data_IF_035888580709
#
_entry.id   IF_035888580709
#
_cell.length_a   1.000
_cell.length_b   1.000
_cell.length_c   1.000
_cell.angle_alpha   90.00
_cell.angle_beta   90.00
_cell.angle_gamma   90.00
#
_symmetry.space_group_name_H-M   'P 1'
#
loop_
_entity.id
_entity.type
_entity.pdbx_description
1 polymer ?
#
# COMPACT_ATOMS: atom_id res chain seq x y z
N UNK A 1 11.32 81.60 -3.86
CA UNK A 1 10.66 80.69 -3.38
C UNK A 1 10.37 79.78 -3.91
N UNK A 2 10.65 78.56 -3.49
CA UNK A 2 10.00 76.85 -3.81
C UNK A 2 10.05 76.64 -5.60
N UNK A 3 11.16 75.83 -5.83
CA UNK A 3 11.34 74.74 -6.78
C UNK A 3 10.79 73.55 -5.84
N UNK A 4 10.07 72.71 -6.33
CA UNK A 4 9.44 71.57 -6.12
C UNK A 4 9.92 70.69 -7.49
N UNK A 5 10.56 69.78 -7.11
CA UNK A 5 11.36 68.42 -7.60
C UNK A 5 10.41 66.93 -7.27
N UNK A 6 9.57 66.63 -8.14
CA UNK A 6 8.14 65.54 -7.81
C UNK A 6 9.77 64.44 -8.47
N UNK A 7 9.96 63.52 -7.28
CA UNK A 7 10.53 62.17 -7.43
C UNK A 7 9.63 61.15 -7.98
N UNK A 8 9.62 60.42 -8.75
CA UNK A 8 8.28 59.43 -8.82
C UNK A 8 9.42 58.35 -7.94
N UNK A 9 9.19 57.75 -7.05
CA UNK A 9 9.07 56.20 -6.42
C UNK A 9 8.39 55.22 -7.16
N UNK A 10 8.67 54.81 -7.83
CA UNK A 10 8.45 53.57 -8.77
C UNK A 10 9.53 51.95 -7.53
N UNK A 11 7.95 51.71 -6.97
CA UNK A 11 8.28 50.70 -6.01
C UNK A 11 7.33 49.38 -6.82
N UNK A 12 8.67 48.81 -7.89
CA UNK A 12 8.63 47.29 -8.18
C UNK A 12 8.33 45.81 -7.14
N UNK A 13 6.65 45.96 -7.55
CA UNK A 13 6.41 44.43 -6.89
C UNK A 13 7.04 43.72 -7.46
N UNK A 14 8.20 43.26 -7.21
CA UNK A 14 8.38 41.77 -7.43
C UNK A 14 7.77 40.64 -6.60
N UNK A 15 6.78 40.07 -7.28
CA UNK A 15 6.34 39.16 -7.13
C UNK A 15 7.62 38.04 -7.46
N UNK A 16 8.26 37.68 -6.27
CA UNK A 16 9.17 36.29 -5.99
C UNK A 16 8.02 35.43 -5.86
N UNK A 17 7.33 34.92 -7.12
CA UNK A 17 6.54 33.65 -6.89
C UNK A 17 7.73 32.74 -6.79
N UNK A 18 8.01 32.49 -5.01
CA UNK A 18 8.72 31.22 -4.70
C UNK A 18 8.26 30.24 -5.35
N UNK A 19 7.95 29.34 -6.03
CA UNK A 19 7.82 27.80 -6.52
C UNK A 19 9.01 27.18 -5.10
N UNK A 20 8.52 27.19 -3.88
CA UNK A 20 8.65 26.21 -3.17
C UNK A 20 8.87 24.76 -3.76
N UNK A 21 9.97 24.07 -4.39
CA UNK A 21 10.33 23.00 -4.85
C UNK A 21 9.56 21.79 -3.23
N UNK A 22 8.60 21.36 -3.29
CA UNK A 22 8.10 20.32 -2.86
C UNK A 22 8.82 18.99 -2.34
N UNK A 23 9.85 19.45 -1.12
CA UNK A 23 10.58 18.44 -0.54
C UNK A 23 9.76 16.83 -0.45
N UNK A 24 10.14 15.99 -1.30
CA UNK A 24 9.57 15.12 -1.25
C UNK A 24 9.56 14.36 0.16
N UNK A 25 8.37 13.32 0.55
CA UNK A 25 8.49 12.96 2.04
C UNK A 25 9.75 11.69 1.91
N UNK A 26 10.36 11.20 3.26
CA UNK A 26 10.91 10.14 3.07
C UNK A 26 10.23 8.60 2.74
N UNK A 27 8.82 8.64 2.70
CA UNK A 27 8.37 7.61 2.70
C UNK A 27 7.68 7.56 0.75
N UNK A 28 7.82 8.76 0.51
CA UNK A 28 7.53 8.85 -1.31
C UNK A 28 8.99 8.33 -1.75
N UNK A 29 10.17 8.94 -1.45
CA UNK A 29 11.41 8.51 -1.68
C UNK A 29 11.53 6.89 -1.75
N UNK A 30 11.26 5.99 -0.68
CA UNK A 30 11.48 4.91 -0.65
C UNK A 30 10.25 3.77 -1.65
N UNK A 31 9.14 4.66 -1.49
CA UNK A 31 7.80 3.81 -2.50
C UNK A 31 8.44 4.32 -3.87
N UNK A 32 9.35 5.37 -4.19
CA UNK A 32 9.44 5.69 -5.79
C UNK A 32 11.09 4.22 -5.90
N UNK A 33 11.87 3.92 -5.11
CA UNK A 33 12.86 3.23 -5.32
C UNK A 33 12.46 1.69 -5.01
N UNK A 34 11.54 1.38 -4.30
CA UNK A 34 10.86 -0.04 -4.18
C UNK A 34 10.18 0.01 -5.58
N UNK A 35 9.62 0.67 -6.53
CA UNK A 35 8.72 0.69 -7.79
C UNK A 35 10.21 0.77 -8.69
N UNK A 36 11.18 1.16 -8.65
CA UNK A 36 11.69 0.54 -9.61
C UNK A 36 12.61 -1.00 -9.39
N UNK A 37 12.81 -1.42 -8.01
CA UNK A 37 13.40 -2.51 -7.51
C UNK A 37 12.36 -3.41 -8.18
N UNK A 38 10.44 -3.50 -8.06
CA UNK A 38 10.18 -3.99 -8.54
C UNK A 38 10.22 -4.64 -10.26
N UNK A 39 10.47 -3.40 -10.93
CA UNK A 39 10.76 -3.31 -12.68
C UNK A 39 12.01 -4.03 -12.91
N UNK A 40 12.97 -4.09 -11.95
CA UNK A 40 14.29 -4.25 -12.38
C UNK A 40 14.20 -6.31 -12.21
N UNK A 41 13.49 -6.56 -10.81
CA UNK A 41 13.48 -7.49 -10.36
C UNK A 41 12.39 -8.87 -11.03
N UNK A 42 11.95 -8.41 -12.23
CA UNK A 42 10.57 -9.25 -13.15
C UNK A 42 9.58 -9.22 -11.75
N UNK A 43 9.14 -8.44 -10.65
CA UNK A 43 8.74 -8.59 -9.28
C UNK A 43 7.56 -8.28 -9.62
N UNK A 44 6.42 -8.31 -10.92
CA UNK A 44 5.84 -7.46 -11.36
C UNK A 44 4.98 -8.22 -12.57
N UNK A 45 3.90 -9.88 -11.73
CA UNK A 45 3.74 -9.95 -12.52
C UNK A 45 1.55 -9.61 -13.19
N UNK A 46 1.83 -9.17 -14.20
CA UNK A 46 0.35 -8.18 -14.66
C UNK A 46 -0.31 -8.89 -15.47
N UNK A 47 -1.73 -9.21 -15.50
CA UNK A 47 -2.57 -9.07 -16.47
C UNK A 47 -2.18 -8.62 -17.34
N UNK A 48 -2.35 -9.02 -18.71
CA UNK A 48 -1.73 -8.68 -20.13
C UNK A 48 -3.49 -8.61 -20.75
N UNK A 49 -4.20 -9.60 -20.55
CA UNK A 49 -6.02 -9.43 -20.88
C UNK A 49 -6.74 -7.92 -19.97
N UNK A 50 -6.60 -7.08 -21.32
CA UNK A 50 -8.00 -6.22 -20.91
C UNK A 50 -7.39 -5.08 -19.69
N UNK A 51 -5.65 -5.03 -19.30
CA UNK A 51 -5.56 -4.35 -18.47
C UNK A 51 -4.37 -2.86 -18.77
N UNK A 52 -4.39 -2.26 -18.36
CA UNK A 52 -3.58 -0.76 -18.43
C UNK A 52 -1.88 -1.38 -18.62
N UNK A 53 -1.14 -0.41 -19.84
CA UNK A 53 -0.11 -0.88 -19.87
C UNK A 53 0.65 -0.98 -19.04
N UNK A 54 1.72 -2.40 -18.74
CA UNK A 54 2.93 -1.87 -17.28
C UNK A 54 3.27 -0.33 -16.97
N UNK A 55 3.57 0.37 -17.54
CA UNK A 55 3.82 2.34 -17.23
C UNK A 55 2.32 2.51 -16.57
N UNK A 56 0.78 2.73 -16.99
CA UNK A 56 0.25 2.66 -17.20
C UNK A 56 -0.49 2.19 -15.94
N UNK A 57 0.02 0.97 -15.36
CA UNK A 57 -0.10 -0.02 -13.99
C UNK A 57 0.63 0.68 -12.69
N UNK A 58 1.94 1.22 -13.24
CA UNK A 58 2.88 1.60 -12.37
C UNK A 58 2.64 3.00 -11.62
N UNK A 59 1.55 3.68 -12.34
CA UNK A 59 1.36 5.12 -12.06
C UNK A 59 0.00 4.93 -11.44
N UNK A 60 -0.30 4.31 -11.00
CA UNK A 60 -1.59 4.16 -10.59
C UNK A 60 -1.42 3.01 -8.88
N UNK A 61 -0.34 3.60 -8.39
CA UNK A 61 0.31 3.08 -6.81
C UNK A 61 -0.58 4.09 -5.85
N UNK A 62 -1.49 3.45 -5.33
CA UNK A 62 -2.24 3.96 -4.10
C UNK A 62 -1.50 3.84 -3.24
N UNK A 63 -1.17 4.74 -2.08
CA UNK A 63 -0.63 5.14 -0.81
C UNK A 63 -1.70 5.38 0.21
N UNK A 64 -1.75 5.54 1.47
CA UNK A 64 -1.88 5.93 2.46
C UNK A 64 -0.71 6.01 4.07
N UNK A 65 -0.88 7.03 4.52
CA UNK A 65 -0.12 7.41 5.45
C UNK A 65 -0.83 7.77 6.92
N UNK A 66 0.04 7.20 8.02
CA UNK A 66 -0.82 7.29 9.27
C UNK A 66 0.42 7.21 10.89
N UNK A 67 0.11 7.46 11.88
CA UNK A 67 0.73 7.79 12.48
C UNK A 67 -0.05 6.11 13.54
N UNK A 68 0.32 4.75 13.24
CA UNK A 68 -0.30 3.95 13.55
C UNK A 68 0.40 3.38 15.46
N UNK A 69 1.32 4.45 15.92
CA UNK A 69 1.63 3.73 17.57
C UNK A 69 1.42 4.89 18.43
N UNK A 70 1.59 6.41 17.35
CA UNK A 70 1.35 7.75 18.15
C UNK A 70 2.76 8.02 18.13
N UNK A 71 3.55 7.63 18.16
CA UNK A 71 5.26 7.65 18.27
C UNK A 71 5.48 9.86 17.66
N UNK A 72 4.43 9.77 16.78
CA UNK A 72 4.77 11.32 15.65
C UNK A 72 5.22 11.07 15.12
N UNK A 73 6.23 9.43 14.49
CA UNK A 73 6.39 9.48 13.05
C UNK A 73 5.77 9.14 12.24
N UNK A 74 5.64 9.91 11.10
CA UNK A 74 4.56 8.75 10.05
C UNK A 74 4.61 7.18 9.37
N UNK A 75 3.71 6.43 9.28
CA UNK A 75 3.92 5.17 8.75
C UNK A 75 3.46 5.29 7.19
N UNK A 76 3.78 4.59 6.37
CA UNK A 76 3.10 4.45 5.02
C UNK A 76 2.93 3.33 4.78
N UNK A 77 1.56 2.92 3.85
CA UNK A 77 1.52 1.84 3.01
C UNK A 77 1.47 2.19 1.79
N UNK A 78 1.86 1.47 0.87
CA UNK A 78 2.19 1.87 -0.47
C UNK A 78 1.95 0.38 -0.99
N UNK A 79 0.62 0.27 -2.43
CA UNK A 79 0.31 -0.77 -2.94
C UNK A 79 -0.25 -0.48 -4.62
N UNK A 80 0.30 -1.67 -4.97
CA UNK A 80 -0.64 -1.79 -6.82
C UNK A 80 -1.42 -2.58 -6.38
N UNK A 81 -2.80 -2.19 -6.93
CA UNK A 81 -4.08 -2.78 -7.22
C UNK A 81 -4.30 -3.54 -7.90
N UNK A 82 -3.86 -5.20 -7.78
CA UNK A 82 -4.32 -5.69 -9.04
C UNK A 82 -6.32 -6.12 -9.37
N UNK A 83 -6.76 -5.66 -10.13
CA UNK A 83 -7.59 -5.69 -10.47
C UNK A 83 -8.28 -7.28 -11.15
N UNK A 84 -8.98 -8.23 -10.57
CA UNK A 84 -8.88 -9.11 -11.01
C UNK A 84 -8.62 -10.14 -12.29
N UNK A 85 -8.07 -10.68 -12.51
CA UNK A 85 -7.83 -11.53 -13.28
C UNK A 85 -8.74 -12.38 -13.42
N UNK A 86 -9.58 -12.60 -13.59
CA UNK A 86 -10.88 -13.71 -13.96
C UNK A 86 -10.98 -14.39 -12.37
N UNK A 87 -10.61 -13.38 -11.57
CA UNK A 87 -11.10 -14.19 -9.62
C UNK A 87 -10.35 -15.38 -9.60
N UNK A 88 -9.00 -15.20 -10.20
CA UNK A 88 -7.67 -16.41 -10.23
C UNK A 88 -7.17 -16.01 -8.63
N UNK A 89 -6.86 -16.79 -8.01
CA UNK A 89 -5.95 -16.13 -6.57
C UNK A 89 -4.58 -16.75 -7.26
N UNK A 90 -4.11 -16.31 -8.34
CA UNK A 90 -2.70 -15.78 -9.10
C UNK A 90 -2.02 -14.67 -8.49
N UNK A 91 -3.18 -13.17 -8.37
CA UNK A 91 -3.17 -12.39 -8.39
C UNK A 91 -4.01 -11.59 -7.26
N UNK A 92 -2.91 -11.09 -6.25
CA UNK A 92 -2.89 -10.05 -5.03
C UNK A 92 -2.39 -8.80 -5.04
N UNK A 93 -2.61 -8.08 -4.69
CA UNK A 93 -2.03 -6.97 -4.16
C UNK A 93 -0.73 -6.79 -4.40
N UNK A 94 0.21 -5.75 -4.69
CA UNK A 94 1.75 -5.77 -3.91
C UNK A 94 1.56 -4.47 -3.03
N UNK A 95 2.71 -4.73 -2.03
CA UNK A 95 2.46 -3.61 -1.13
C UNK A 95 3.89 -3.76 -0.70
N UNK A 96 4.25 -2.76 0.07
CA UNK A 96 5.11 -2.43 0.73
C UNK A 96 4.33 -1.83 2.17
N UNK A 97 4.98 -2.03 3.68
CA UNK A 97 4.89 -1.47 4.44
C UNK A 97 6.04 -0.72 4.99
N UNK A 98 5.59 1.03 5.20
CA UNK A 98 7.02 1.46 6.22
C UNK A 98 6.32 1.90 7.13
N UNK A 99 7.04 1.46 8.83
CA UNK A 99 6.16 1.86 9.82
C UNK A 99 7.29 1.97 10.96
N UNK A 100 7.46 2.45 11.91
CA UNK A 100 7.94 3.19 13.22
C UNK A 100 8.12 2.56 14.40
N UNK A 101 8.93 2.03 14.62
CA UNK A 101 9.09 0.87 15.32
C UNK A 101 10.79 1.26 16.21
N UNK A 102 10.47 1.71 17.89
CA UNK A 102 11.23 2.33 18.60
C UNK A 102 12.07 3.78 18.22
N UNK A 103 10.90 4.51 17.29
CA UNK A 103 11.38 5.58 16.34
C UNK A 103 12.43 5.64 15.16
N UNK A 104 12.15 4.46 14.78
CA UNK A 104 13.21 4.14 13.68
C UNK A 104 12.17 3.63 12.59
N UNK A 105 12.24 4.16 11.09
CA UNK A 105 11.16 3.41 9.84
C UNK A 105 11.87 1.81 9.45
N UNK A 106 11.00 1.10 9.89
CA UNK A 106 11.39 -0.30 9.41
C UNK A 106 10.43 -0.62 7.90
N UNK A 107 10.88 -1.49 6.97
CA UNK A 107 10.49 -1.44 5.72
C UNK A 107 10.05 -2.59 5.63
N UNK A 108 9.09 -3.50 5.17
CA UNK A 108 8.00 -4.54 4.49
C UNK A 108 7.99 -4.57 3.62
N UNK A 109 8.91 -4.77 2.18
CA UNK A 109 8.86 -4.66 0.98
C UNK A 109 8.00 -5.62 0.06
N UNK A 110 7.54 -6.44 0.95
CA UNK A 110 7.07 -7.83 0.60
C UNK A 110 5.90 -8.33 1.66
N UNK A 111 4.95 -6.84 2.12
CA UNK A 111 3.99 -7.08 3.37
C UNK A 111 2.75 -7.68 2.62
N UNK A 112 2.56 -7.99 1.19
CA UNK A 112 1.63 -8.53 0.90
C UNK A 112 1.43 -10.05 1.30
N UNK A 113 2.92 -10.82 1.31
CA UNK A 113 3.58 -12.05 1.37
C UNK A 113 3.28 -12.45 3.18
N UNK A 114 3.71 -11.44 3.49
CA UNK A 114 3.71 -11.17 5.21
C UNK A 114 2.15 -11.00 5.49
N UNK A 115 1.39 -10.83 5.35
CA UNK A 115 -0.24 -10.52 5.25
C UNK A 115 -0.69 -11.93 5.25
N UNK A 116 -0.72 -12.16 3.53
CA UNK A 116 -1.18 -13.87 3.13
C UNK A 116 0.17 -15.24 4.25
N UNK A 117 0.94 -15.16 4.66
CA UNK A 117 1.32 -15.83 6.01
C UNK A 117 0.46 -15.34 7.20
N UNK A 118 -0.10 -14.51 8.04
CA UNK A 118 -0.55 -14.36 9.07
C UNK A 118 -1.87 -14.94 8.74
N UNK A 119 -2.79 -14.78 7.79
CA UNK A 119 -3.79 -15.02 7.23
C UNK A 119 -4.16 -16.54 7.41
N UNK A 120 -2.61 -17.29 6.73
CA UNK A 120 -2.71 -18.69 6.57
C UNK A 120 -2.64 -19.28 7.79
N UNK A 121 -2.08 -18.86 9.13
CA UNK A 121 -1.76 -18.92 9.93
C UNK A 121 -2.22 -19.10 11.23
N UNK A 122 -3.36 -18.28 11.29
CA UNK A 122 -4.43 -17.96 11.81
C UNK A 122 -5.94 -18.54 11.40
N UNK A 123 -5.84 -19.21 10.61
CA UNK A 123 -6.47 -19.93 9.56
C UNK A 123 -6.47 -21.58 10.07
N UNK A 124 -5.28 -21.47 9.85
CA UNK A 124 -4.70 -23.42 10.85
C UNK A 124 -4.59 -23.21 11.82
N UNK A 125 -4.65 -22.49 12.98
CA UNK A 125 -4.96 -22.46 14.37
C UNK A 125 -7.01 -22.94 14.86
N UNK A 126 -7.52 -22.66 13.53
CA UNK A 126 -8.36 -23.13 13.58
C UNK A 126 -9.17 -24.52 12.74
N UNK A 127 -8.04 -25.29 12.94
CA UNK A 127 -8.25 -26.77 12.22
C UNK A 127 -8.99 -26.72 10.98
N UNK A 128 -8.73 -25.78 10.10
CA UNK A 128 -8.50 -25.46 8.36
C UNK A 128 -7.33 -26.91 7.94
N UNK A 129 -7.50 -27.31 7.11
CA UNK A 129 -6.88 -28.09 6.26
C UNK A 129 -6.49 -27.70 5.19
N UNK A 130 -4.99 -27.57 4.85
CA UNK A 130 -4.66 -27.43 3.10
C UNK A 130 -5.00 -25.83 2.53
N UNK A 131 -4.35 -24.56 2.88
CA UNK A 131 -4.63 -23.98 2.27
C UNK A 131 -4.05 -23.64 1.44
N UNK A 132 -4.93 -23.81 -0.42
CA UNK A 132 -3.60 -23.91 -1.52
C UNK A 132 -3.81 -22.46 -1.48
N UNK A 133 -3.70 -21.01 -2.85
CA UNK A 133 -3.73 -19.72 -2.84
C UNK A 133 -4.46 -18.99 -2.02
N UNK A 134 -4.07 -17.74 -1.74
CA UNK A 134 -4.89 -16.95 -0.95
C UNK A 134 -4.38 -15.19 -1.83
N UNK A 135 -5.37 -14.54 -1.72
CA UNK A 135 -4.98 -13.10 -2.37
C UNK A 135 -5.61 -11.94 -1.49
N UNK A 136 -5.28 -10.84 -1.38
CA UNK A 136 -4.96 -9.51 -0.64
C UNK A 136 -5.10 -8.40 -1.28
N UNK A 137 -6.61 -7.78 -0.85
CA UNK A 137 -6.95 -6.64 -1.55
C UNK A 137 -6.60 -5.45 -0.18
N UNK A 138 -5.53 -4.40 -0.51
CA UNK A 138 -5.41 -3.25 0.64
C UNK A 138 -6.60 -1.99 0.14
N UNK A 139 -6.93 -1.92 1.66
CA UNK A 139 -7.87 -0.74 1.84
C UNK A 139 -7.51 0.50 2.00
N UNK A 140 -6.46 0.56 2.60
CA UNK A 140 -5.81 1.91 2.88
C UNK A 140 -5.17 1.43 4.65
N UNK A 141 -4.27 2.84 5.38
CA UNK A 141 -3.70 2.56 6.45
C UNK A 141 -4.44 3.66 7.14
N UNK A 142 -4.54 3.50 8.56
CA UNK A 142 -5.51 4.49 10.04
C UNK A 142 -4.41 4.05 10.62
N UNK A 143 -4.93 3.90 11.94
CA UNK A 143 -4.45 3.15 13.47
C UNK A 143 -4.30 1.86 13.05
N UNK A 144 -4.32 1.09 11.70
CA UNK A 144 -4.31 -0.45 11.05
C UNK A 144 -4.14 -0.12 9.74
N UNK A 145 -3.57 -1.18 9.30
CA UNK A 145 -3.53 -1.59 7.87
C UNK A 145 -4.77 -2.46 7.51
N UNK A 146 -5.80 -2.13 6.80
CA UNK A 146 -7.01 -2.66 6.28
C UNK A 146 -6.92 -3.32 5.35
N UNK A 147 -7.98 -4.47 4.67
CA UNK A 147 -8.04 -5.02 3.81
C UNK A 147 -9.13 -5.95 4.04
N UNK A 148 -9.41 -6.86 2.53
CA UNK A 148 -9.96 -8.20 2.38
C UNK A 148 -9.13 -9.29 1.89
N UNK A 149 -9.44 -10.32 2.07
CA UNK A 149 -8.61 -11.51 1.37
C UNK A 149 -10.06 -12.59 1.32
N UNK A 150 -8.63 -13.73 0.40
CA UNK A 150 -10.15 -14.70 -0.42
C UNK A 150 -8.97 -15.67 -0.41
N UNK A 151 -9.33 -16.95 0.00
CA UNK A 151 -8.13 -18.32 0.36
C UNK A 151 -8.97 -19.33 -0.27
N UNK A 152 -8.30 -20.20 -0.82
CA UNK A 152 -8.95 -21.43 -1.80
C UNK A 152 -8.53 -22.55 -1.27
N UNK A 153 -9.21 -23.49 -0.66
CA UNK A 153 -9.09 -24.98 -0.06
C UNK A 153 -8.95 -25.55 -1.02
N UNK A 154 -7.42 -26.65 -1.07
CA UNK A 154 -7.42 -27.89 -1.85
C UNK A 154 -6.37 -26.88 -3.17
N UNK A 155 -6.69 -27.70 -4.35
CA UNK A 155 -5.43 -27.17 -5.70
C UNK A 155 -6.19 -26.62 -6.44
N UNK A 156 -7.11 -26.07 -6.56
CA UNK A 156 -8.24 -25.62 -7.52
C UNK A 156 -8.04 -23.72 -7.20
N UNK A 157 -7.05 -23.05 -7.93
CA UNK A 157 -7.16 -21.43 -7.81
C UNK A 157 -7.67 -20.82 -8.58
N UNK A 158 -8.28 -21.34 -9.58
CA UNK A 158 -9.31 -21.28 -10.73
C UNK A 158 -11.04 -20.98 -10.20
N UNK A 159 -11.52 -21.60 -9.05
CA UNK A 159 -12.66 -22.07 -8.63
C UNK A 159 -13.18 -20.31 -8.01
N UNK A 160 -14.45 -20.42 -7.30
CA UNK A 160 -14.92 -19.67 -6.27
C UNK A 160 -13.85 -19.73 -4.63
N UNK A 161 -13.21 -18.86 -4.36
CA UNK A 161 -12.82 -18.72 -2.70
C UNK A 161 -13.86 -19.57 -1.81
N UNK A 162 -13.22 -20.47 -0.95
CA UNK A 162 -13.47 -21.12 0.24
C UNK A 162 -13.97 -20.44 1.37
N UNK A 163 -12.69 -19.21 1.29
CA UNK A 163 -13.08 -18.36 2.91
C UNK A 163 -12.83 -17.21 1.66
N UNK A 164 -13.41 -16.31 2.30
CA UNK A 164 -13.47 -14.50 2.11
C UNK A 164 -13.52 -14.01 3.80
N UNK A 165 -12.69 -13.03 3.91
CA UNK A 165 -12.78 -12.21 5.49
C UNK A 165 -12.23 -11.05 4.81
N UNK A 166 -12.05 -9.88 6.37
CA UNK A 166 -11.51 -8.55 6.55
C UNK A 166 -10.04 -8.89 7.40
N UNK A 167 -9.75 -8.26 7.38
CA UNK A 167 -7.90 -8.03 8.09
C UNK A 167 -7.86 -6.37 8.96
N UNK A 168 -7.71 -6.75 9.90
CA UNK A 168 -6.94 -5.53 10.68
C UNK A 168 -5.37 -5.81 10.89
N UNK A 169 -4.83 -5.40 10.47
CA UNK A 169 -3.04 -5.16 10.56
C UNK A 169 -2.23 -4.18 11.52
N UNK A 170 -1.63 -4.39 12.66
CA UNK A 170 -0.56 -3.69 13.24
C UNK A 170 0.29 -4.25 13.55
N UNK A 171 1.53 -3.71 13.07
CA UNK A 171 2.90 -4.37 13.54
C UNK A 171 3.27 -4.29 14.79
N UNK A 172 2.69 -3.22 15.79
CA UNK A 172 2.81 -3.76 17.68
C UNK A 172 1.48 -4.60 17.85
N UNK A 173 1.12 -5.01 16.99
CA UNK A 173 -0.08 -6.16 17.70
C UNK A 173 0.31 -7.38 17.79
N UNK A 174 -0.08 -7.62 19.10
CA UNK A 174 0.68 -9.32 19.10
C UNK A 174 -0.42 -10.25 18.29
N UNK A 175 -1.90 -9.58 18.35
CA UNK A 175 -2.83 -9.91 17.92
C UNK A 175 -3.82 -9.38 16.64
N UNK A 176 -2.90 -10.10 15.31
CA UNK A 176 -3.42 -9.35 14.12
C UNK A 176 -5.33 -9.84 14.15
N UNK A 177 -6.03 -8.89 13.96
CA UNK A 177 -7.61 -9.63 13.40
C UNK A 177 -7.79 -9.86 12.04
N UNK A 178 -8.65 -11.22 12.59
CA UNK A 178 -8.96 -11.29 10.73
C UNK A 178 -10.25 -12.20 11.15
N UNK A 179 -11.03 -11.15 10.51
CA UNK A 179 -12.62 -12.16 10.60
C UNK A 179 -12.91 -12.70 9.39
N UNK A 180 -13.20 -13.92 9.06
CA UNK A 180 -13.32 -14.94 8.53
C UNK A 180 -15.36 -15.25 7.85
N UNK A 181 -15.45 -15.08 6.69
CA UNK A 181 -16.62 -15.61 6.84
C UNK A 181 -16.50 -17.21 5.67
N UNK A 182 -16.91 -18.19 6.11
CA UNK A 182 -16.76 -19.31 5.55
C UNK A 182 -18.01 -19.80 4.80
N UNK A 183 -17.71 -20.02 3.46
CA UNK A 183 -19.36 -20.44 2.64
C UNK A 183 -19.13 -22.10 3.52
N UNK A 184 -20.53 -22.05 3.85
CA UNK A 184 -20.72 -23.77 3.99
C UNK A 184 -20.78 -24.56 2.22
N UNK A 185 -20.28 -25.24 2.00
CA UNK A 185 -20.68 -26.14 1.11
C UNK A 185 -21.79 -26.54 0.97
#
# INVERSE_FOLDING_TARGET
MNKTILTFLAVGLINLSCSAQVKKSNLEIEAEKWTKELISEDGINYCEENSPSLSEFLKQMSSSESDINSDGIKDGLFYYRYNSCGGTANFSDLSMLTYSENGKLVTDKNFTQTIIKKIKSNLSKKQLSEFGAATVNFKGLGNSVIGTYSVWVGEDPNGFPSINGMFQYSPDSEYPYFETSLFAE
#
